data_IF_634874301140
#
_entry.id   IF_634874301140
#
_cell.length_a   1.000
_cell.length_b   1.000
_cell.length_c   1.000
_cell.angle_alpha   90.00
_cell.angle_beta   90.00
_cell.angle_gamma   90.00
#
_symmetry.space_group_name_H-M   'P 1'
#
loop_
_entity.id
_entity.type
_entity.pdbx_description
1 polymer ?
#
# COMPACT_ATOMS: atom_id res chain seq x y z
N UNK A 1 -22.63 -56.83 -39.98
CA UNK A 1 -21.47 -56.13 -39.38
C UNK A 1 -21.09 -55.21 -39.30
N UNK A 2 -22.05 -54.11 -38.19
CA UNK A 2 -21.90 -52.80 -38.26
C UNK A 2 -20.49 -52.39 -37.04
N UNK A 3 -19.33 -52.46 -37.07
CA UNK A 3 -18.56 -52.14 -35.99
C UNK A 3 -17.22 -52.26 -36.61
N UNK A 4 -16.92 -50.33 -36.92
CA UNK A 4 -15.51 -49.87 -37.23
C UNK A 4 -15.78 -49.06 -37.30
N UNK A 5 -16.73 -47.84 -36.87
CA UNK A 5 -17.00 -46.65 -37.45
C UNK A 5 -17.18 -45.73 -35.86
N UNK A 6 -16.61 -45.88 -34.73
CA UNK A 6 -16.21 -45.21 -33.31
C UNK A 6 -15.08 -44.88 -32.95
N UNK A 7 -14.21 -44.54 -33.48
CA UNK A 7 -12.67 -44.04 -32.97
C UNK A 7 -12.12 -42.82 -33.95
N UNK A 8 -13.47 -42.00 -34.38
CA UNK A 8 -12.54 -40.89 -35.27
C UNK A 8 -13.75 -39.42 -34.96
N UNK A 9 -13.94 -39.05 -33.82
CA UNK A 9 -14.44 -38.23 -33.28
C UNK A 9 -14.34 -37.78 -31.82
N UNK A 10 -13.07 -37.62 -31.26
CA UNK A 10 -12.75 -36.71 -30.14
C UNK A 10 -11.10 -36.16 -30.36
N UNK A 11 -11.65 -35.43 -31.74
CA UNK A 11 -10.25 -34.28 -31.88
C UNK A 11 -11.06 -33.06 -31.21
N UNK A 12 -10.59 -33.13 -30.00
CA UNK A 12 -11.64 -32.24 -29.03
C UNK A 12 -10.44 -30.88 -29.76
N UNK A 13 -11.18 -29.93 -29.96
CA UNK A 13 -10.81 -28.73 -30.43
C UNK A 13 -10.23 -28.20 -28.81
N UNK A 14 -8.62 -28.74 -28.22
CA UNK A 14 -7.90 -27.79 -28.15
C UNK A 14 -7.75 -26.43 -28.86
N UNK A 15 -9.12 -25.33 -28.53
CA UNK A 15 -8.27 -24.27 -29.00
C UNK A 15 -6.99 -23.98 -27.82
N UNK A 16 -6.33 -23.58 -28.73
CA UNK A 16 -5.06 -23.03 -28.12
C UNK A 16 -5.31 -21.46 -27.28
N UNK A 17 -5.87 -21.53 -26.11
CA UNK A 17 -6.11 -20.85 -24.87
C UNK A 17 -5.47 -19.77 -24.65
N UNK A 18 -5.62 -18.78 -26.00
CA UNK A 18 -4.27 -17.42 -26.20
C UNK A 18 -4.93 -17.03 -24.70
N UNK A 19 -3.44 -16.47 -23.88
CA UNK A 19 -4.08 -15.47 -22.99
C UNK A 19 -4.49 -14.31 -24.13
N UNK A 20 -6.27 -13.66 -23.54
CA UNK A 20 -6.72 -12.74 -24.04
C UNK A 20 -5.93 -11.10 -23.38
N UNK A 21 -5.74 -10.62 -24.50
CA UNK A 21 -5.75 -9.12 -23.69
C UNK A 21 -6.93 -8.68 -23.38
N UNK A 22 -7.55 -7.93 -22.24
CA UNK A 22 -8.43 -7.15 -21.61
C UNK A 22 -8.11 -5.60 -21.57
N UNK A 23 -8.03 -4.74 -22.65
CA UNK A 23 -7.74 -3.23 -21.80
C UNK A 23 -9.09 -2.98 -20.88
N UNK A 24 -7.96 -1.64 -20.49
CA UNK A 24 -9.24 -0.85 -19.37
C UNK A 24 -8.59 0.28 -19.29
N UNK A 25 -9.26 1.32 -19.40
CA UNK A 25 -9.64 2.85 -19.74
C UNK A 25 -10.24 3.80 -18.73
N UNK A 26 -9.52 4.01 -17.73
CA UNK A 26 -10.51 4.54 -16.45
C UNK A 26 -11.55 6.11 -17.05
N UNK A 27 -11.25 6.41 -18.40
CA UNK A 27 -11.50 8.04 -19.12
C UNK A 27 -12.52 7.67 -19.88
N UNK A 28 -11.88 7.08 -20.69
CA UNK A 28 -13.08 6.21 -21.86
C UNK A 28 -13.59 5.15 -22.15
N UNK A 29 -13.12 4.16 -21.29
CA UNK A 29 -14.03 2.62 -20.84
C UNK A 29 -15.30 3.04 -20.21
N UNK A 30 -16.27 1.91 -20.79
CA UNK A 30 -17.61 1.74 -19.95
C UNK A 30 -17.47 0.18 -19.85
N UNK A 31 -17.81 -0.07 -18.14
CA UNK A 31 -18.33 -1.86 -17.86
C UNK A 31 -19.32 -2.56 -18.63
N UNK A 32 -20.35 -1.68 -19.37
CA UNK A 32 -20.82 -2.63 -20.21
C UNK A 32 -20.05 -3.19 -21.45
N UNK A 33 -18.94 -2.48 -21.76
CA UNK A 33 -17.79 -3.47 -22.91
C UNK A 33 -17.30 -4.86 -22.34
N UNK A 34 -16.61 -5.05 -23.90
CA UNK A 34 -16.94 -6.91 -23.30
C UNK A 34 -14.51 -6.73 -23.11
N UNK A 35 -13.96 -5.50 -23.31
CA UNK A 35 -12.53 -4.90 -22.89
C UNK A 35 -11.69 -5.55 -24.47
N UNK A 36 -12.61 -6.08 -25.14
CA UNK A 36 -11.47 -6.74 -26.26
C UNK A 36 -10.52 -5.58 -27.17
N UNK A 37 -10.81 -4.52 -27.30
CA UNK A 37 -9.92 -3.87 -27.96
C UNK A 37 -9.75 -2.57 -27.32
N UNK A 38 -8.69 -2.05 -27.55
CA UNK A 38 -8.13 -0.42 -26.31
C UNK A 38 -9.23 0.95 -27.30
N UNK A 39 -9.13 0.42 -28.61
CA UNK A 39 -10.17 1.69 -28.96
C UNK A 39 -11.75 1.45 -28.94
N UNK A 40 -12.71 2.51 -28.55
CA UNK A 40 -14.17 2.31 -28.93
C UNK A 40 -14.55 1.57 -30.36
N UNK A 41 -15.36 0.72 -30.28
CA UNK A 41 -15.06 0.29 -31.81
C UNK A 41 -17.28 0.37 -31.72
N UNK A 42 -17.85 -0.53 -32.46
CA UNK A 42 -19.51 -0.51 -32.72
C UNK A 42 -20.05 -1.45 -31.68
N UNK A 43 -20.78 -1.61 -31.22
CA UNK A 43 -21.60 -2.18 -30.45
C UNK A 43 -20.65 -2.48 -28.85
N UNK A 44 -20.57 -3.73 -28.10
CA UNK A 44 -20.41 -3.53 -27.01
C UNK A 44 -18.58 -3.78 -27.13
N UNK A 45 -18.03 -4.03 -28.47
CA UNK A 45 -16.27 -3.46 -28.17
C UNK A 45 -15.87 -2.06 -27.96
N UNK A 46 -15.09 -2.47 -27.21
CA UNK A 46 -13.86 -1.62 -26.32
C UNK A 46 -13.35 -1.56 -24.98
N UNK A 47 -12.44 -0.96 -24.47
CA UNK A 47 -11.92 -1.39 -23.12
C UNK A 47 -13.27 -1.00 -21.89
N UNK A 48 -12.92 -1.72 -20.95
CA UNK A 48 -13.74 -1.66 -19.81
C UNK A 48 -13.29 -0.53 -19.19
N UNK A 49 -14.00 0.32 -18.21
CA UNK A 49 -13.74 1.88 -17.51
C UNK A 49 -12.81 1.17 -16.24
N UNK A 50 -13.64 0.00 -15.10
CA UNK A 50 -12.74 -0.52 -14.04
C UNK A 50 -11.80 -1.47 -14.18
N UNK A 51 -10.63 -1.56 -13.40
CA UNK A 51 -10.14 -2.95 -13.18
C UNK A 51 -10.95 -4.07 -12.94
N UNK A 52 -11.63 -3.93 -11.53
CA UNK A 52 -12.59 -4.83 -11.32
C UNK A 52 -13.64 -5.49 -12.10
N UNK A 53 -13.79 -4.85 -13.38
CA UNK A 53 -14.72 -5.47 -14.43
C UNK A 53 -13.88 -6.32 -15.44
N UNK A 54 -12.93 -5.62 -15.27
CA UNK A 54 -11.42 -6.63 -16.12
C UNK A 54 -11.32 -7.84 -15.37
N UNK A 55 -10.82 -7.88 -14.23
CA UNK A 55 -10.54 -8.66 -13.09
C UNK A 55 -12.02 -9.95 -13.40
N UNK A 56 -13.54 -9.71 -13.77
CA UNK A 56 -14.61 -10.36 -13.28
C UNK A 56 -14.72 -10.88 -14.43
N UNK A 57 -14.42 -10.40 -15.79
CA UNK A 57 -14.41 -11.45 -17.40
C UNK A 57 -13.00 -12.14 -17.62
N UNK A 58 -12.23 -11.81 -16.29
CA UNK A 58 -10.81 -12.37 -17.15
C UNK A 58 -10.70 -14.04 -16.54
N UNK A 59 -9.97 -14.67 -17.57
CA UNK A 59 -9.56 -16.07 -17.18
C UNK A 59 -8.29 -16.13 -17.27
N UNK A 60 -7.80 -17.35 -16.35
CA UNK A 60 -6.44 -17.71 -16.21
C UNK A 60 -5.70 -18.02 -17.23
N UNK A 61 -4.42 -16.79 -17.09
CA UNK A 61 -3.41 -16.56 -18.07
C UNK A 61 -4.08 -15.52 -18.76
N UNK A 62 -5.08 -14.79 -18.95
CA UNK A 62 -5.66 -13.49 -19.29
C UNK A 62 -4.21 -12.35 -19.04
N UNK A 63 -4.27 -11.39 -19.67
CA UNK A 63 -3.47 -10.31 -19.23
C UNK A 63 -4.50 -8.15 -19.37
N UNK A 64 -4.41 -8.06 -18.11
CA UNK A 64 -5.13 -6.83 -17.90
C UNK A 64 -4.11 -5.29 -18.33
N UNK A 65 -4.48 -4.96 -19.71
CA UNK A 65 -3.67 -3.77 -19.92
C UNK A 65 -4.32 -2.81 -19.58
N UNK A 66 -3.96 -1.56 -18.48
CA UNK A 66 -4.52 -0.55 -18.35
C UNK A 66 -3.79 0.72 -19.33
N UNK A 67 -4.82 1.42 -19.37
CA UNK A 67 -4.68 2.87 -20.36
C UNK A 67 -3.88 3.71 -18.88
N UNK A 68 -2.53 4.50 -19.29
CA UNK A 68 -1.95 5.55 -18.13
C UNK A 68 -3.01 6.84 -19.40
N UNK A 69 -3.88 7.32 -18.22
CA UNK A 69 -4.36 8.79 -18.23
C UNK A 69 -3.76 9.40 -17.51
N UNK A 70 -2.70 10.47 -18.27
CA UNK A 70 -1.75 11.41 -17.35
C UNK A 70 -2.73 11.91 -16.38
N UNK A 71 -2.16 11.95 -14.81
CA UNK A 71 -3.24 12.68 -13.71
C UNK A 71 -4.64 12.28 -13.63
N UNK A 72 -4.80 11.37 -14.23
CA UNK A 72 -6.42 10.79 -13.53
C UNK A 72 -5.79 8.85 -13.18
N UNK A 73 -5.77 9.06 -11.87
CA UNK A 73 -5.65 7.83 -11.33
C UNK A 73 -6.73 6.38 -11.17
N UNK A 74 -6.43 5.48 -11.46
CA UNK A 74 -7.71 4.17 -11.25
C UNK A 74 -7.63 3.99 -9.89
N UNK A 75 -9.47 4.51 -9.36
CA UNK A 75 -9.25 4.65 -7.85
C UNK A 75 -10.03 3.08 -7.30
N UNK A 76 -9.55 2.57 -7.24
CA UNK A 76 -10.37 1.36 -6.97
C UNK A 76 -9.18 0.40 -5.94
N UNK A 77 -9.83 -0.77 -4.93
CA UNK A 77 -9.10 -1.83 -4.57
C UNK A 77 -9.84 -2.81 -5.00
N UNK A 78 -8.27 -3.69 -5.61
CA UNK A 78 -8.26 -4.67 -6.24
C UNK A 78 -8.24 -6.01 -5.94
N UNK A 79 -8.68 -7.24 -6.17
CA UNK A 79 -8.25 -8.67 -5.78
C UNK A 79 -7.94 -9.32 -7.25
N UNK A 80 -6.59 -10.19 -6.90
CA UNK A 80 -6.39 -11.29 -8.09
C UNK A 80 -6.29 -12.16 -6.93
N UNK A 81 -7.74 -13.41 -6.97
CA UNK A 81 -7.84 -14.46 -6.12
C UNK A 81 -8.06 -15.84 -7.43
N UNK A 82 -7.48 -17.30 -6.64
CA UNK A 82 -7.56 -18.15 -6.44
C UNK A 82 -6.90 -18.55 -7.84
N UNK A 83 -7.43 -19.34 -8.49
CA UNK A 83 -7.15 -20.60 -10.08
C UNK A 83 -7.34 -19.39 -11.43
N UNK A 84 -8.39 -18.35 -10.39
CA UNK A 84 -9.00 -17.58 -11.78
C UNK A 84 -7.94 -16.50 -12.38
N UNK A 85 -7.71 -15.48 -11.49
CA UNK A 85 -6.40 -14.98 -11.37
C UNK A 85 -4.96 -15.30 -11.72
N UNK A 86 -4.99 -16.69 -12.20
CA UNK A 86 -3.76 -16.78 -11.90
C UNK A 86 -3.04 -17.34 -13.81
N UNK A 87 -1.88 -17.53 -13.48
CA UNK A 87 -1.41 -18.38 -14.77
C UNK A 87 -1.17 -19.64 -14.86
N UNK A 88 0.19 -19.98 -15.78
CA UNK A 88 1.05 -20.45 -15.72
C UNK A 88 2.56 -20.52 -16.36
N UNK A 89 3.59 -21.55 -15.88
CA UNK A 89 4.64 -20.83 -16.28
C UNK A 89 4.96 -20.29 -16.97
N UNK A 90 4.71 -20.62 -18.30
CA UNK A 90 5.10 -20.16 -19.72
C UNK A 90 3.98 -18.37 -20.11
N UNK A 91 2.52 -18.62 -19.06
CA UNK A 91 1.93 -18.06 -19.61
C UNK A 91 1.32 -16.84 -18.35
N UNK A 92 1.68 -16.23 -17.73
CA UNK A 92 1.32 -15.77 -16.34
C UNK A 92 0.12 -15.10 -16.47
N UNK A 93 -1.16 -15.13 -15.92
CA UNK A 93 -1.74 -13.62 -15.64
C UNK A 93 -0.84 -12.76 -15.49
N UNK A 94 -1.11 -11.66 -16.42
CA UNK A 94 -0.38 -9.90 -16.55
C UNK A 94 -1.54 -9.21 -15.89
N UNK A 95 -1.02 -7.91 -14.98
CA UNK A 95 -1.40 -7.06 -14.83
C UNK A 95 -0.47 -5.99 -15.57
N UNK A 96 -0.31 -5.13 -16.43
CA UNK A 96 0.20 -4.37 -16.91
C UNK A 96 -0.46 -3.25 -16.35
N UNK A 97 0.20 -1.86 -15.69
CA UNK A 97 -0.15 -0.78 -16.06
C UNK A 97 0.20 0.01 -16.99
N UNK A 98 1.12 -0.08 -17.52
CA UNK A 98 1.55 0.97 -18.58
C UNK A 98 1.94 2.47 -18.01
N UNK A 99 2.07 2.44 -16.57
CA UNK A 99 3.01 4.05 -16.04
C UNK A 99 1.40 4.52 -15.26
N UNK A 100 0.26 3.94 -15.47
CA UNK A 100 -0.49 4.25 -14.81
C UNK A 100 -0.76 4.49 -13.08
N UNK A 101 -1.82 4.84 -12.59
CA UNK A 101 -1.48 5.25 -10.98
C UNK A 101 -2.59 4.84 -10.68
N UNK A 102 -2.58 3.58 -9.83
CA UNK A 102 -3.38 3.27 -8.83
C UNK A 102 -3.55 3.82 -7.23
N UNK A 103 -4.77 4.50 -6.89
CA UNK A 103 -4.89 5.34 -5.94
C UNK A 103 -5.86 5.38 -5.23
N UNK A 104 -5.49 4.81 -3.41
CA UNK A 104 -6.61 5.14 -2.73
C UNK A 104 -6.89 6.08 -1.67
N UNK A 105 -6.08 7.13 -2.52
CA UNK A 105 -6.65 8.48 -1.60
C UNK A 105 -8.14 9.10 -1.89
N UNK A 106 -8.25 10.14 -0.58
CA UNK A 106 -9.93 9.99 -1.06
C UNK A 106 -9.96 11.96 -0.20
N UNK A 107 -10.70 12.40 -1.14
CA UNK A 107 -10.65 14.31 -1.20
C UNK A 107 -11.16 14.23 0.27
N UNK A 108 -10.92 15.17 1.82
CA UNK A 108 -11.51 15.59 2.61
C UNK A 108 -11.94 16.80 2.80
N UNK A 109 -13.71 16.64 2.27
CA UNK A 109 -14.49 18.20 2.11
C UNK A 109 -13.93 19.20 2.93
N UNK A 110 -14.03 20.60 2.62
CA UNK A 110 -13.77 22.01 3.50
C UNK A 110 -14.57 21.70 4.67
N UNK A 111 -15.54 21.02 4.71
CA UNK A 111 -16.90 21.12 5.98
C UNK A 111 -16.88 20.24 6.77
N UNK A 112 -15.74 18.90 6.37
CA UNK A 112 -15.42 17.82 7.14
C UNK A 112 -14.58 18.25 8.24
N UNK A 113 -13.99 19.41 8.59
CA UNK A 113 -13.01 19.91 9.16
C UNK A 113 -13.77 20.79 9.98
N UNK A 114 -12.81 20.85 11.26
CA UNK A 114 -12.75 21.09 12.81
C UNK A 114 -11.76 22.42 13.09
N UNK A 115 -12.35 23.18 13.42
CA UNK A 115 -11.21 24.33 13.55
C UNK A 115 -11.21 24.24 15.37
N UNK A 116 -9.97 23.95 16.04
CA UNK A 116 -9.38 23.97 17.01
C UNK A 116 -8.53 24.17 17.78
N UNK A 117 -8.02 25.21 16.69
CA UNK A 117 -6.67 26.17 17.17
C UNK A 117 -6.56 26.99 16.54
N UNK A 118 -5.44 28.25 16.59
CA UNK A 118 -5.09 29.46 15.50
C UNK A 118 -4.32 28.30 14.31
N UNK A 119 -5.09 28.28 13.21
CA UNK A 119 -4.27 27.79 12.15
C UNK A 119 -4.41 26.09 12.36
N UNK A 120 -5.15 25.17 13.51
CA UNK A 120 -5.50 24.07 13.05
C UNK A 120 -6.27 23.60 13.12
N UNK A 121 -6.48 22.57 11.99
CA UNK A 121 -7.75 22.27 12.20
C UNK A 121 -7.94 20.62 12.62
N UNK A 122 -8.79 19.77 12.55
CA UNK A 122 -9.08 18.27 12.43
C UNK A 122 -10.11 17.91 11.86
N UNK A 123 -9.57 16.60 11.86
CA UNK A 123 -11.10 15.45 10.97
C UNK A 123 -10.56 14.47 11.91
N UNK A 124 -12.23 13.53 11.80
CA UNK A 124 -11.99 12.28 12.12
C UNK A 124 -12.22 11.61 10.60
N UNK A 125 -10.72 10.69 10.06
CA UNK A 125 -11.18 9.76 9.34
C UNK A 125 -11.95 8.26 9.77
N UNK A 126 -12.82 7.77 8.82
CA UNK A 126 -13.47 6.79 9.15
C UNK A 126 -12.88 5.67 9.59
N UNK A 127 -11.33 5.29 9.27
CA UNK A 127 -10.62 3.98 9.85
C UNK A 127 -9.41 5.27 10.72
N UNK A 128 -9.60 4.63 11.71
CA UNK A 128 -8.25 5.77 12.89
C UNK A 128 -6.69 5.58 12.38
N UNK A 129 -6.77 3.79 12.54
CA UNK A 129 -5.02 3.98 11.93
C UNK A 129 -4.25 3.86 10.37
N UNK A 130 -2.96 4.20 10.88
CA UNK A 130 -2.35 4.20 9.22
C UNK A 130 -3.03 5.04 7.94
N UNK A 131 -3.16 6.39 8.84
CA UNK A 131 -3.57 7.54 8.20
C UNK A 131 -2.07 8.40 7.37
N UNK A 132 -2.50 8.52 6.32
CA UNK A 132 -1.14 9.74 5.83
C UNK A 132 -2.17 10.82 5.32
N UNK A 133 -1.52 12.25 5.81
CA UNK A 133 -2.26 13.68 4.77
C UNK A 133 -1.44 13.54 3.48
N UNK A 134 -2.38 13.93 2.70
CA UNK A 134 -1.39 14.52 1.40
C UNK A 134 -1.95 15.86 0.85
N UNK A 135 -0.95 16.48 0.06
CA UNK A 135 -1.34 17.86 -0.13
C UNK A 135 -1.14 17.92 -1.82
N UNK A 136 -1.77 18.01 -2.80
CA UNK A 136 -1.96 17.81 -4.39
C UNK A 136 -0.65 16.79 -4.49
N UNK A 137 -1.75 15.49 -4.21
CA UNK A 137 -0.74 14.25 -4.18
C UNK A 137 0.42 14.17 -3.60
N UNK A 138 0.82 14.84 -2.78
CA UNK A 138 2.19 14.96 -2.20
C UNK A 138 1.80 14.04 -0.76
N UNK A 139 2.72 13.98 -0.22
CA UNK A 139 2.51 13.24 1.35
C UNK A 139 2.92 14.52 2.07
N UNK A 140 2.33 15.06 3.33
CA UNK A 140 2.95 16.03 4.02
C UNK A 140 3.78 15.52 5.11
N UNK A 141 4.59 16.36 5.93
CA UNK A 141 5.34 16.23 6.84
C UNK A 141 4.19 15.32 8.71
N UNK A 142 4.96 14.56 8.77
CA UNK A 142 4.04 14.22 10.19
C UNK A 142 4.81 15.03 11.41
N UNK A 143 4.12 15.23 12.02
CA UNK A 143 4.55 15.62 13.61
C UNK A 143 4.64 14.57 14.41
N UNK A 144 5.88 14.16 15.91
CA UNK A 144 5.59 13.67 16.44
C UNK A 144 4.71 14.17 18.10
N UNK A 145 3.24 14.01 18.18
CA UNK A 145 2.04 14.18 19.17
C UNK A 145 2.35 13.12 19.89
N UNK A 146 2.57 13.45 21.32
CA UNK A 146 2.28 12.25 22.43
C UNK A 146 1.44 13.26 23.32
N UNK A 147 1.37 14.56 23.63
CA UNK A 147 0.47 15.29 24.46
C UNK A 147 -0.76 16.57 23.96
N UNK A 148 -1.73 16.92 23.73
CA UNK A 148 -1.97 17.81 23.28
C UNK A 148 -1.52 19.10 23.40
N UNK A 149 -0.78 19.19 24.18
CA UNK A 149 0.20 20.51 24.26
C UNK A 149 1.76 20.48 23.11
N UNK A 150 1.66 19.23 22.27
CA UNK A 150 2.41 19.06 21.21
C UNK A 150 2.21 19.69 20.40
N UNK A 151 0.55 19.49 19.76
CA UNK A 151 -0.40 20.07 18.76
C UNK A 151 -0.30 21.19 18.63
N UNK A 152 0.07 22.05 19.59
CA UNK A 152 0.16 23.96 19.32
C UNK A 152 1.85 24.05 18.84
N UNK A 153 2.78 23.12 19.18
CA UNK A 153 3.97 23.17 18.59
C UNK A 153 4.16 23.09 16.65
N UNK A 154 3.18 22.44 16.67
CA UNK A 154 3.04 21.98 14.76
C UNK A 154 3.34 22.85 14.12
N UNK A 155 4.51 22.80 13.01
CA UNK A 155 5.00 23.39 12.41
C UNK A 155 3.72 23.81 10.93
N UNK A 156 3.42 24.73 10.10
CA UNK A 156 3.23 24.64 9.16
C UNK A 156 3.31 23.80 7.98
N UNK A 157 2.17 23.47 7.44
CA UNK A 157 2.01 22.30 6.18
C UNK A 157 2.44 20.85 7.06
N UNK A 158 2.35 21.12 8.35
CA UNK A 158 2.22 19.12 8.79
C UNK A 158 0.87 18.90 9.34
N UNK A 159 1.17 17.58 9.60
CA UNK A 159 0.04 16.92 10.01
C UNK A 159 0.20 15.55 11.19
N UNK A 160 -1.17 15.48 11.71
CA UNK A 160 -0.79 14.55 12.66
C UNK A 160 -1.91 13.52 13.33
N UNK A 161 -1.82 12.02 13.29
CA UNK A 161 -2.74 11.46 14.02
C UNK A 161 -2.83 11.73 15.54
N UNK A 162 -3.95 11.77 15.96
CA UNK A 162 -3.69 11.84 17.60
C UNK A 162 -5.45 11.76 17.77
N UNK A 163 -5.51 11.06 19.13
CA UNK A 163 -6.72 11.14 20.01
C UNK A 163 -8.25 10.83 18.71
N UNK A 164 -7.21 9.90 17.80
CA UNK A 164 -8.93 9.18 16.78
C UNK A 164 -8.59 10.57 15.82
N UNK A 165 -8.05 11.80 15.29
CA UNK A 165 -8.38 12.49 14.53
C UNK A 165 -6.80 12.48 13.93
N UNK A 166 -7.62 13.29 12.81
CA UNK A 166 -6.27 14.16 11.89
C UNK A 166 -6.25 15.50 11.86
N UNK A 167 -4.96 15.56 12.61
CA UNK A 167 -4.81 17.30 12.65
C UNK A 167 -4.16 18.01 11.37
N UNK A 168 -4.07 19.06 10.83
CA UNK A 168 -3.42 19.75 9.58
C UNK A 168 -2.95 21.25 10.46
N UNK A 169 -2.06 21.62 10.25
CA UNK A 169 -1.37 22.84 10.52
C UNK A 169 -1.05 23.60 9.41
N UNK A 170 -1.99 24.82 9.13
CA UNK A 170 -1.88 25.65 8.08
C UNK A 170 -0.82 26.64 8.20
N UNK A 171 -0.60 27.38 7.16
CA UNK A 171 0.07 28.67 7.05
C UNK A 171 -0.66 29.33 8.20
N UNK A 172 -0.11 30.34 8.36
CA UNK A 172 -0.94 31.53 9.41
C UNK A 172 -1.59 32.43 8.67
N UNK A 173 -2.56 32.40 9.06
CA UNK A 173 -4.07 32.99 8.25
C UNK A 173 -5.10 32.92 6.91
N UNK A 174 -4.08 31.44 7.12
CA UNK A 174 -4.32 30.65 5.45
C UNK A 174 -6.06 29.61 5.91
N UNK A 175 -6.81 29.96 5.06
CA UNK A 175 -8.00 29.07 5.27
C UNK A 175 -7.81 27.73 4.79
N UNK A 176 -8.27 26.58 4.90
CA UNK A 176 -8.70 25.48 4.78
C UNK A 176 -9.29 25.31 2.97
N UNK A 177 -9.40 26.31 3.06
CA UNK A 177 -10.31 26.12 1.41
C UNK A 177 -8.85 26.63 0.12
N UNK A 178 -7.79 26.79 0.62
CA UNK A 178 -6.51 27.11 0.06
C UNK A 178 -6.31 25.67 -0.55
N UNK A 179 -5.95 24.75 0.68
CA UNK A 179 -5.28 23.49 0.20
C UNK A 179 -6.35 22.25 -0.32
N UNK A 180 -5.77 21.54 -1.14
CA UNK A 180 -6.24 19.91 -1.74
C UNK A 180 -5.73 19.04 -0.81
N UNK A 181 -6.41 18.78 0.12
CA UNK A 181 -6.25 17.95 0.94
C UNK A 181 -7.01 16.54 0.34
N UNK A 182 -6.24 15.51 0.47
CA UNK A 182 -6.56 14.31 0.43
C UNK A 182 -5.61 13.20 1.86
N UNK A 183 -6.55 12.47 1.89
CA UNK A 183 -6.15 11.08 2.91
C UNK A 183 -6.03 9.41 2.20
N UNK A 184 -5.40 9.15 3.09
CA UNK A 184 -4.92 7.44 2.80
C UNK A 184 -6.88 7.00 2.74
N UNK A 185 -7.61 6.73 2.14
CA UNK A 185 -9.19 6.44 2.38
C UNK A 185 -9.37 5.20 2.28
N UNK A 186 -8.72 4.35 0.95
CA UNK A 186 -8.96 2.85 0.68
C UNK A 186 -8.28 2.44 1.58
N UNK A 187 -8.30 0.99 1.51
CA UNK A 187 -7.75 0.19 2.53
C UNK A 187 -6.56 -0.41 2.17
N UNK A 188 -6.59 -1.21 0.89
CA UNK A 188 -5.55 -1.75 0.45
C UNK A 188 -5.49 -1.92 -1.57
N UNK A 189 -4.32 -1.40 -2.07
CA UNK A 189 -4.27 -1.12 -3.24
C UNK A 189 -4.87 -2.50 -4.27
N UNK A 190 -4.05 -3.61 -4.04
CA UNK A 190 -3.91 -4.90 -4.59
C UNK A 190 -3.37 -5.78 -3.54
N UNK A 191 -4.58 -6.44 -3.60
CA UNK A 191 -5.04 -7.74 -2.84
C UNK A 191 -4.48 -9.17 -3.59
N UNK A 192 -3.77 -9.69 -3.24
CA UNK A 192 -3.11 -11.25 -4.04
C UNK A 192 -3.38 -12.32 -2.54
N UNK A 193 -4.34 -12.99 -3.40
CA UNK A 193 -4.35 -14.72 -2.27
C UNK A 193 -4.39 -15.16 -3.04
N UNK A 194 -4.48 -16.59 -2.52
CA UNK A 194 -4.53 -18.06 -3.37
C UNK A 194 -4.02 -17.94 -4.88
N UNK A 195 -2.98 -17.37 -5.50
CA UNK A 195 -2.59 -16.89 -7.13
C UNK A 195 -1.41 -17.46 -7.24
N UNK A 196 -1.05 -17.93 -8.25
CA UNK A 196 0.28 -18.71 -8.84
C UNK A 196 0.54 -17.79 -10.67
N UNK A 197 1.52 -17.68 -10.50
CA UNK A 197 2.40 -17.38 -12.09
C UNK A 197 1.56 -16.29 -12.22
N UNK A 198 1.57 -15.22 -11.52
CA UNK A 198 0.71 -13.36 -11.88
C UNK A 198 2.16 -12.48 -11.84
N UNK A 199 2.07 -11.56 -12.49
CA UNK A 199 2.91 -10.53 -12.65
C UNK A 199 1.98 -9.18 -12.76
N UNK A 200 2.58 -8.52 -11.61
CA UNK A 200 2.07 -6.83 -11.99
C UNK A 200 3.30 -6.41 -12.27
N UNK A 201 3.13 -5.26 -13.47
CA UNK A 201 4.23 -4.42 -14.13
C UNK A 201 3.71 -3.27 -13.87
N UNK A 202 4.89 -2.38 -13.88
CA UNK A 202 4.58 -0.88 -14.38
C UNK A 202 3.41 0.09 -14.17
N UNK A 203 3.60 -0.08 -12.68
CA UNK A 203 2.41 0.60 -12.31
C UNK A 203 2.95 1.34 -10.83
N UNK A 204 2.38 2.72 -10.56
CA UNK A 204 2.28 3.25 -9.09
C UNK A 204 1.00 3.19 -8.85
N UNK A 205 1.07 2.72 -7.19
CA UNK A 205 0.34 1.98 -5.93
C UNK A 205 0.62 3.09 -5.05
N UNK A 206 -0.56 3.75 -4.54
CA UNK A 206 -0.21 5.02 -3.40
C UNK A 206 -1.77 5.62 -2.72
N UNK A 207 -1.70 6.07 -1.75
CA UNK A 207 -2.81 6.49 -1.14
C UNK A 207 -3.43 5.45 0.12
N UNK A 208 -2.89 4.15 -0.42
CA UNK A 208 -3.62 3.47 0.82
C UNK A 208 -3.39 3.41 2.46
N UNK A 209 -4.46 3.05 2.86
CA UNK A 209 -4.50 2.97 4.23
C UNK A 209 -3.33 2.11 4.84
N UNK A 210 -3.21 0.62 4.60
CA UNK A 210 -2.61 -0.54 4.64
C UNK A 210 -1.68 -0.50 3.54
N UNK A 211 -2.01 -1.29 2.73
CA UNK A 211 -0.11 -1.76 2.24
C UNK A 211 -1.16 -1.07 0.26
N UNK A 212 0.19 -0.82 -0.37
CA UNK A 212 -0.11 -0.68 -1.81
C UNK A 212 -0.08 -2.17 -2.57
N UNK A 213 0.39 -2.73 -2.24
CA UNK A 213 0.24 -4.10 -2.74
C UNK A 213 0.56 -5.18 -1.30
N UNK A 214 -0.26 -5.94 -1.31
CA UNK A 214 -0.52 -7.31 -0.10
C UNK A 214 -0.57 -8.55 -1.01
N UNK A 215 0.39 -9.26 -0.83
CA UNK A 215 0.52 -10.39 -1.00
C UNK A 215 0.36 -11.63 -0.08
N UNK A 216 -0.50 -12.10 0.10
CA UNK A 216 -1.15 -12.38 1.37
C UNK A 216 -1.59 -14.07 1.44
N UNK A 217 -0.95 -15.18 2.23
CA UNK A 217 -1.32 -16.93 1.64
C UNK A 217 -1.14 -17.31 0.50
N UNK A 218 -0.27 -18.01 0.14
CA UNK A 218 -0.39 -19.05 -1.16
C UNK A 218 -0.34 -18.31 -2.36
N UNK A 219 0.79 -17.06 -2.11
CA UNK A 219 0.92 -16.62 -3.58
C UNK A 219 1.97 -16.95 -3.99
N UNK A 220 2.24 -17.75 -5.33
CA UNK A 220 3.14 -18.46 -5.79
C UNK A 220 3.98 -18.10 -6.76
N UNK A 221 5.46 -18.06 -7.73
CA UNK A 221 5.63 -17.34 -8.74
C UNK A 221 5.31 -16.38 -9.12
N UNK A 222 4.68 -15.16 -8.21
CA UNK A 222 4.46 -13.83 -8.35
C UNK A 222 5.43 -12.84 -8.44
N UNK A 223 5.63 -12.09 -9.80
CA UNK A 223 6.26 -11.02 -9.90
C UNK A 223 5.88 -9.47 -9.92
N UNK A 224 6.45 -8.98 -9.55
CA UNK A 224 6.10 -7.47 -9.40
C UNK A 224 7.28 -6.39 -9.88
N UNK A 225 7.01 -6.10 -10.94
CA UNK A 225 8.34 -5.72 -12.05
C UNK A 225 8.00 -4.54 -12.26
N UNK A 226 9.19 -3.33 -11.78
CA UNK A 226 8.89 -2.20 -12.50
C UNK A 226 7.75 -1.26 -11.31
N UNK A 227 7.53 -1.32 -10.24
CA UNK A 227 6.32 -1.11 -9.41
C UNK A 227 6.90 -0.08 -8.56
N UNK A 228 6.21 1.12 -8.52
CA UNK A 228 6.23 2.84 -7.78
C UNK A 228 5.24 1.98 -6.97
N UNK A 229 5.82 1.86 -5.23
CA UNK A 229 4.95 1.81 -4.15
C UNK A 229 4.68 2.79 -3.21
N UNK A 230 4.21 4.00 -2.86
CA UNK A 230 4.69 5.13 -2.23
C UNK A 230 3.42 5.73 -1.25
N UNK A 231 3.27 6.51 -0.44
CA UNK A 231 2.59 7.07 0.48
C UNK A 231 1.08 6.46 0.75
N UNK A 232 1.89 4.92 0.99
CA UNK A 232 0.72 4.20 1.55
C UNK A 232 0.66 3.77 3.18
N UNK A 233 -0.21 3.50 3.87
CA UNK A 233 -0.29 4.59 5.52
C UNK A 233 0.40 3.04 6.36
N UNK A 234 0.85 1.45 5.67
CA UNK A 234 1.58 0.99 5.93
C UNK A 234 2.60 0.38 5.41
N UNK A 235 2.62 -0.21 4.72
CA UNK A 235 3.34 -0.35 3.26
C UNK A 235 3.47 -0.38 1.89
N UNK A 236 4.60 -0.15 1.13
CA UNK A 236 4.32 0.16 -0.30
C UNK A 236 4.02 -1.48 -0.57
N UNK A 237 4.61 -2.88 -0.07
CA UNK A 237 4.53 -3.89 -0.34
C UNK A 237 4.65 -5.22 0.86
N UNK A 238 3.57 -5.37 0.84
CA UNK A 238 3.43 -6.45 2.20
C UNK A 238 3.70 -7.84 1.39
N UNK A 239 4.32 -8.54 2.01
CA UNK A 239 4.63 -10.50 1.57
C UNK A 239 4.40 -11.19 2.80
N UNK A 240 3.52 -11.83 2.71
CA UNK A 240 3.29 -12.69 4.21
C UNK A 240 3.17 -14.03 3.80
N UNK A 241 2.40 -14.63 4.66
CA UNK A 241 2.17 -16.25 4.91
C UNK A 241 3.11 -17.24 4.23
N UNK A 242 2.64 -18.46 3.75
CA UNK A 242 3.22 -19.12 2.61
C UNK A 242 3.23 -18.47 1.56
N UNK A 243 4.16 -17.61 0.78
CA UNK A 243 4.37 -16.92 -0.57
C UNK A 243 5.87 -17.11 -1.05
N UNK A 244 6.08 -17.05 -2.31
CA UNK A 244 6.84 -16.60 -3.28
C UNK A 244 6.81 -15.67 -3.80
N UNK A 245 7.26 -14.52 -3.90
CA UNK A 245 7.69 -13.24 -4.40
C UNK A 245 8.81 -12.65 -4.78
N UNK A 246 8.87 -12.38 -6.24
CA UNK A 246 9.98 -12.34 -6.78
C UNK A 246 9.87 -10.53 -6.77
N UNK A 247 10.36 -9.28 -6.68
CA UNK A 247 10.16 -7.75 -7.01
C UNK A 247 11.39 -7.46 -7.75
N UNK A 248 11.19 -6.64 -8.59
CA UNK A 248 11.98 -6.45 -9.10
C UNK A 248 12.02 -4.89 -9.84
N UNK A 249 12.98 -4.08 -9.77
CA UNK A 249 13.01 -2.63 -10.56
C UNK A 249 12.15 -1.83 -10.06
N UNK A 250 11.48 -2.04 -8.74
CA UNK A 250 10.93 -1.42 -8.10
C UNK A 250 11.29 -0.13 -7.45
N UNK A 251 11.17 0.96 -7.08
CA UNK A 251 11.01 1.98 -6.31
C UNK A 251 9.35 2.23 -5.05
N UNK A 252 10.29 2.23 -3.75
CA UNK A 252 9.58 2.17 -2.69
C UNK A 252 9.83 3.35 -1.59
N UNK A 253 9.17 4.15 -1.32
CA UNK A 253 9.36 5.45 -0.20
C UNK A 253 8.52 5.94 -0.13
N UNK A 254 8.25 6.68 1.36
CA UNK A 254 7.22 7.69 1.65
C UNK A 254 6.00 6.76 2.41
N UNK A 255 6.38 5.78 2.86
CA UNK A 255 5.29 4.68 3.20
C UNK A 255 5.39 4.77 4.56
N UNK A 256 4.10 4.45 5.37
CA UNK A 256 4.18 4.83 6.99
C UNK A 256 4.82 3.86 8.01
N UNK A 257 4.85 2.53 7.26
CA UNK A 257 5.63 1.55 8.17
C UNK A 257 6.81 0.73 7.71
N UNK A 258 6.58 0.74 6.77
CA UNK A 258 8.09 0.20 6.38
C UNK A 258 7.48 0.47 4.38
N UNK A 259 8.99 0.23 3.51
CA UNK A 259 8.86 0.06 2.42
C UNK A 259 8.25 -1.03 1.69
N UNK A 260 9.37 -2.00 2.45
CA UNK A 260 8.33 -3.31 2.10
C UNK A 260 8.10 -3.95 3.36
N UNK A 261 7.31 -4.84 3.98
CA UNK A 261 7.21 -5.87 4.92
C UNK A 261 7.40 -7.06 4.54
N UNK A 262 8.06 -8.25 5.16
CA UNK A 262 7.47 -9.67 5.29
C UNK A 262 7.63 -10.01 6.62
N UNK A 263 6.30 -11.31 6.55
CA UNK A 263 5.80 -11.93 7.67
C UNK A 263 5.73 -13.20 7.47
N UNK A 264 5.52 -14.45 8.43
CA UNK A 264 5.38 -15.96 8.11
C UNK A 264 6.67 -16.51 7.86
N UNK A 265 6.63 -17.48 6.76
CA UNK A 265 7.14 -18.62 6.12
C UNK A 265 7.21 -17.68 4.57
N UNK A 266 7.53 -16.65 4.03
CA UNK A 266 7.76 -16.49 2.95
C UNK A 266 9.19 -16.57 2.59
N UNK A 267 8.66 -16.70 0.80
CA UNK A 267 10.35 -15.92 0.29
C UNK A 267 10.16 -14.64 -0.45
N UNK A 268 10.92 -13.60 -0.31
CA UNK A 268 10.98 -12.58 -1.10
C UNK A 268 12.47 -12.54 -1.75
N UNK A 269 12.40 -12.73 -3.03
CA UNK A 269 13.42 -11.96 -3.48
C UNK A 269 13.54 -10.52 -4.67
N UNK A 270 14.91 -10.04 -4.03
CA UNK A 270 14.41 -8.38 -4.61
C UNK A 270 15.71 -8.33 -5.16
N UNK A 271 15.16 -7.15 -6.55
CA UNK A 271 16.63 -6.93 -7.18
C UNK A 271 16.96 -5.91 -8.51
N UNK A 272 17.71 -5.24 -8.08
CA UNK A 272 17.53 -3.66 -8.50
C UNK A 272 16.42 -3.02 -8.43
N UNK A 273 16.12 -2.70 -6.62
CA UNK A 273 15.14 -2.05 -6.50
C UNK A 273 15.32 -1.35 -5.22
N UNK A 274 15.26 0.19 -5.20
CA UNK A 274 15.20 0.92 -4.46
C UNK A 274 14.17 1.25 -3.74
N UNK A 275 14.55 0.55 -2.06
CA UNK A 275 14.00 0.62 -1.50
C UNK A 275 14.24 1.91 0.00
N UNK A 276 13.37 2.98 -0.18
CA UNK A 276 13.90 4.06 0.44
C UNK A 276 13.94 4.24 2.34
N UNK A 277 15.05 4.29 2.69
CA UNK A 277 14.77 4.14 3.72
C UNK A 277 14.59 5.87 4.52
N UNK A 278 13.47 6.54 4.40
CA UNK A 278 13.34 8.09 4.08
C UNK A 278 12.09 7.73 5.14
N UNK A 279 10.52 7.67 5.62
CA UNK A 279 9.85 7.74 6.40
C UNK A 279 9.65 6.56 6.89
N UNK A 280 9.92 5.46 6.88
CA UNK A 280 10.56 4.55 7.17
C UNK A 280 11.33 3.30 7.21
N UNK A 281 11.38 2.30 7.80
CA UNK A 281 12.54 1.47 7.26
C UNK A 281 12.57 0.72 6.00
N UNK A 282 13.61 0.75 5.21
CA UNK A 282 13.22 0.49 3.70
C UNK A 282 13.08 -1.34 3.89
N UNK A 283 13.47 -2.19 4.83
CA UNK A 283 12.57 -4.04 5.05
C UNK A 283 12.55 -3.54 6.56
N UNK A 284 11.30 -4.02 7.01
CA UNK A 284 10.97 -4.38 7.61
C UNK A 284 10.38 -6.13 7.32
N UNK A 285 11.31 -6.95 8.12
CA UNK A 285 11.46 -8.50 8.46
C UNK A 285 10.98 -8.90 9.76
N UNK A 286 9.55 -9.47 10.06
CA UNK A 286 9.01 -10.07 11.07
C UNK A 286 9.17 -11.52 11.19
N UNK A 287 8.92 -12.15 9.72
CA UNK A 287 9.37 -13.54 9.09
C UNK A 287 9.98 -13.59 8.00
N UNK A 288 10.06 -15.23 7.33
CA UNK A 288 10.32 -15.49 5.71
C UNK A 288 11.87 -14.94 5.43
N UNK A 289 11.99 -15.26 4.42
CA UNK A 289 12.96 -15.62 4.15
C UNK A 289 13.54 -14.16 3.23
N UNK A 290 14.28 -13.21 3.00
CA UNK A 290 14.30 -12.28 1.91
C UNK A 290 15.37 -12.28 1.33
N UNK A 291 16.10 -12.06 0.47
CA UNK A 291 17.08 -11.58 -0.06
C UNK A 291 17.31 -10.60 -1.10
N UNK A 292 18.55 -9.59 -1.17
CA UNK A 292 18.85 -8.50 -1.98
C UNK A 292 19.89 -8.50 -2.60
N UNK A 293 19.57 -8.76 -3.95
CA UNK A 293 20.26 -8.35 -5.02
C UNK A 293 21.87 -9.67 -4.95
N UNK A 294 20.96 -11.18 -4.77
CA UNK A 294 21.67 -12.76 -4.47
C UNK A 294 22.30 -12.43 -3.16
N UNK A 295 22.31 -11.62 -2.14
CA UNK A 295 22.25 -11.79 -0.75
C UNK A 295 21.22 -12.00 0.51
N UNK A 296 21.31 -12.45 1.28
CA UNK A 296 21.05 -12.80 2.42
C UNK A 296 20.33 -11.91 3.10
N UNK A 297 19.50 -11.05 3.06
CA UNK A 297 18.65 -10.14 3.69
C UNK A 297 19.07 -10.40 5.52
N UNK A 298 19.78 -9.41 6.50
CA UNK A 298 20.03 -9.71 7.55
C UNK A 298 19.41 -8.38 8.62
N UNK A 299 18.29 -8.10 9.02
CA UNK A 299 18.11 -7.09 9.67
C UNK A 299 19.21 -6.86 10.83
N UNK A 300 19.30 -5.22 10.95
CA UNK A 300 20.61 -5.24 11.73
C UNK A 300 19.68 -5.51 13.19
N UNK A 301 20.89 -6.21 13.97
CA UNK A 301 20.85 -6.63 15.50
C UNK A 301 20.14 -5.77 16.37
N UNK A 302 18.81 -5.49 17.18
CA UNK A 302 18.20 -4.58 17.82
C UNK A 302 19.55 -3.92 18.66
N UNK A 303 20.37 -4.14 18.92
CA UNK A 303 21.75 -3.82 19.85
C UNK A 303 22.13 -2.53 19.03
N UNK A 304 22.68 -2.77 17.86
CA UNK A 304 22.75 -1.34 16.74
C UNK A 304 22.41 -0.42 16.62
N UNK A 305 20.52 -0.55 16.09
CA UNK A 305 19.80 0.50 16.32
C UNK A 305 19.75 1.29 17.44
N UNK A 306 19.29 0.92 18.98
CA UNK A 306 19.47 1.55 19.87
C UNK A 306 21.01 2.50 20.32
N UNK A 307 22.14 1.80 19.72
CA UNK A 307 23.46 2.26 19.67
C UNK A 307 23.86 3.29 18.90
N UNK A 308 22.99 3.11 17.73
CA UNK A 308 22.94 4.79 16.33
C UNK A 308 21.95 5.65 16.92
N UNK A 309 20.86 5.52 17.89
CA UNK A 309 20.22 6.56 18.39
C UNK A 309 20.59 7.42 19.53
N UNK A 310 21.45 6.38 20.51
CA UNK A 310 21.58 6.77 21.21
C UNK A 310 23.42 7.97 21.32
N UNK A 311 23.60 7.37 20.18
CA UNK A 311 24.65 8.58 19.52
C UNK A 311 24.44 9.45 18.77
N UNK A 312 22.96 10.11 18.74
CA UNK A 312 22.56 11.08 18.22
C UNK A 312 21.86 11.80 19.31
N UNK A 313 22.05 11.68 19.96
CA UNK A 313 21.64 12.05 21.81
C UNK A 313 23.03 12.40 22.90
N UNK A 314 23.56 13.15 22.47
CA UNK A 314 25.01 13.43 23.75
C UNK A 314 25.39 14.67 23.32
N UNK A 315 24.90 15.63 23.15
CA UNK A 315 25.12 16.53 23.65
C UNK A 315 24.76 16.98 24.82
N UNK A 316 26.01 16.86 25.96
CA UNK A 316 25.92 16.72 27.36
C UNK A 316 25.40 18.16 27.96
N UNK A 317 23.98 17.99 28.98
CA UNK A 317 23.51 18.82 29.50
C UNK A 317 24.35 18.31 31.29
N UNK A 318 24.69 19.47 32.27
CA UNK A 318 24.92 18.85 33.60
C UNK A 318 24.34 17.86 34.33
N UNK A 319 24.71 16.97 34.87
CA UNK A 319 24.20 16.24 35.86
C UNK A 319 23.42 16.89 37.23
N UNK A 320 22.36 17.06 37.56
CA UNK A 320 22.07 17.00 38.52
C UNK A 320 21.67 15.85 39.72
N UNK A 321 22.30 15.73 41.15
CA UNK A 321 22.47 15.23 41.86
C UNK A 321 20.87 14.53 42.67
N UNK A 322 20.37 13.06 41.88
CA UNK A 322 19.25 12.83 42.57
C UNK A 322 20.01 11.78 43.66
N UNK A 323 20.36 12.22 45.09
CA UNK A 323 20.19 11.25 45.83
C UNK A 323 18.81 11.71 46.35
N UNK A 324 17.92 9.86 47.25
CA UNK A 324 17.34 9.46 47.29
C UNK A 324 15.58 10.09 47.20
N UNK A 325 15.01 9.51 46.18
CA UNK A 325 13.10 9.34 46.56
C UNK A 325 13.10 8.53 46.73
N UNK A 326 12.51 7.46 47.65
CA UNK A 326 11.82 6.72 48.15
C UNK A 326 10.59 6.20 47.57
N UNK A 327 10.09 6.13 46.45
CA UNK A 327 9.12 6.19 45.52
C UNK A 327 8.44 4.93 46.36
N UNK A 328 8.52 4.53 47.58
CA UNK A 328 6.91 3.45 48.44
C UNK A 328 6.44 4.02 49.54
N UNK A 329 7.10 5.72 49.81
CA UNK A 329 6.07 6.43 50.83
C UNK A 329 4.76 7.24 50.08
N UNK A 330 5.16 7.38 49.27
CA UNK A 330 4.42 8.20 48.04
C UNK A 330 2.84 7.37 47.81
N UNK A 331 2.96 6.26 47.66
CA UNK A 331 1.75 5.62 47.21
C UNK A 331 0.86 4.96 48.65
N UNK A 332 1.28 5.39 49.41
CA UNK A 332 0.64 4.89 50.94
C UNK A 332 -0.24 5.99 51.51
N UNK A 333 -0.05 7.32 51.10
CA UNK A 333 -0.95 8.13 51.46
C UNK A 333 -2.02 8.19 51.00
N UNK A 334 -2.45 7.90 49.85
CA UNK A 334 -3.36 7.78 48.84
C UNK A 334 -4.57 6.84 48.83
N UNK A 335 -4.54 6.01 49.91
CA UNK A 335 -5.67 5.11 50.37
C UNK A 335 -6.06 4.67 51.43
N UNK A 336 -6.02 6.31 52.13
CA UNK A 336 -6.70 6.75 53.38
C UNK A 336 -8.05 7.12 53.64
N UNK A 337 -8.17 8.19 52.26
CA UNK A 337 -9.52 9.00 52.05
C UNK A 337 -11.00 8.39 51.70
N UNK A 338 -10.62 7.47 50.92
CA UNK A 338 -12.22 6.64 50.90
C UNK A 338 -12.98 5.97 51.95
N UNK A 339 -12.52 5.83 52.97
CA UNK A 339 -13.25 4.92 54.24
C UNK A 339 -13.15 5.96 55.33
N UNK A 340 -14.03 7.06 55.59
CA UNK A 340 -14.92 7.55 56.61
C UNK A 340 -16.16 8.20 56.25
#
# INVERSE_FOLDING_TARGET
MRFCLIILGIAAFAGVASARDIYVDNLRGDDHLNGTTAELGENVDGPVRSIAKALRIACRGDRIILTNNEGIPYRESITLQAGRHSGFPDHPFLLKGNGATLDGSALVPVDAWEVVGPDLYRFSPFRKAFNILFMDDKPLDKADIKTDADLAKMEPLQWALFDDHLYFKSEKNEGLGKYRLTYTGLTVGITLYDVRFVEVSDLTVQGFQLDGINAHDNVFETQLNSITARGNGRSGISIGGASRVDVNGALSGNNGVAQLRSEGFCRVVIRGSDLLDNTAPAIDREGGRVEVDGKLFQPLPAAEVQQASAEIELAEAPYADWSTVNYLEQTLEHLEVITR
#
